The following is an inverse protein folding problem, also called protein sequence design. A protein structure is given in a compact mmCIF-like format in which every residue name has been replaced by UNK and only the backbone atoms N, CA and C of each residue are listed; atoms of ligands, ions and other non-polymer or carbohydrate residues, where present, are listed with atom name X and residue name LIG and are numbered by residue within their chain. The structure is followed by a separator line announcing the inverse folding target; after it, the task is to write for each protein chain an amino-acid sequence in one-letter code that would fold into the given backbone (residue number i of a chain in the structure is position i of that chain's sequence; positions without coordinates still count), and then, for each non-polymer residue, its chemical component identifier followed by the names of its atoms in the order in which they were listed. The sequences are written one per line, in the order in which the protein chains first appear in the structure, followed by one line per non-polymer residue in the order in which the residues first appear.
data_IF_760590847442
#
_entry.id   IF_760590847442
#
_cell.length_a   1.000
_cell.length_b   1.000
_cell.length_c   1.000
_cell.angle_alpha   90.00
_cell.angle_beta   90.00
_cell.angle_gamma   90.00
#
_symmetry.space_group_name_H-M   'P 1'
#
loop_
_entity.id
_entity.type
_entity.pdbx_description
1 polymer ?
#
# COMPACT_ATOMS: atom_id res chain seq x y z
N UNK A 1 12.73 -10.84 -10.98
CA UNK A 1 11.28 -10.46 -10.51
C UNK A 1 10.85 -9.20 -10.62
N UNK A 2 10.14 -8.46 -11.89
CA UNK A 2 9.70 -7.36 -11.23
C UNK A 2 8.55 -7.09 -10.65
N UNK A 3 9.07 -5.98 -9.74
CA UNK A 3 8.64 -5.05 -9.13
C UNK A 3 6.95 -4.71 -9.79
N UNK A 4 6.13 -4.51 -8.86
CA UNK A 4 4.92 -4.03 -9.26
C UNK A 4 5.11 -2.51 -8.76
N UNK A 5 4.86 -1.25 -8.84
CA UNK A 5 4.80 -0.12 -8.43
C UNK A 5 3.44 0.47 -8.64
N UNK A 6 2.90 0.53 -7.81
CA UNK A 6 1.57 1.19 -7.40
C UNK A 6 1.94 2.29 -6.73
N UNK A 7 1.47 3.73 -7.25
CA UNK A 7 0.92 5.14 -6.58
C UNK A 7 -0.22 5.95 -6.61
N UNK A 8 -0.09 5.89 -4.81
CA UNK A 8 -1.33 6.13 -4.71
C UNK A 8 -1.22 7.58 -3.60
N UNK A 9 -2.48 8.65 -3.84
CA UNK A 9 -1.71 9.75 -3.92
C UNK A 9 -2.42 10.25 -2.54
N UNK A 10 -2.21 10.59 -1.53
CA UNK A 10 -2.45 10.98 -0.21
C UNK A 10 -3.22 9.55 0.79
N UNK A 11 -1.91 9.41 1.65
CA UNK A 11 -2.32 8.48 2.84
C UNK A 11 -1.77 8.99 4.01
N UNK A 12 -2.98 9.31 4.98
CA UNK A 12 -2.58 9.71 6.39
C UNK A 12 -1.67 8.87 7.42
N UNK A 13 -1.33 6.98 7.01
CA UNK A 13 -1.15 6.45 7.73
C UNK A 13 0.79 6.17 7.53
N UNK A 14 1.15 6.20 8.14
CA UNK A 14 2.43 5.85 8.16
C UNK A 14 3.13 4.56 7.35
N UNK A 15 4.45 4.70 6.64
CA UNK A 15 4.78 3.62 6.11
C UNK A 15 4.47 2.06 6.46
N UNK A 16 5.00 1.82 8.01
CA UNK A 16 5.17 0.83 9.06
C UNK A 16 3.53 0.21 9.27
N UNK A 17 2.76 1.17 9.55
CA UNK A 17 1.38 0.70 9.57
C UNK A 17 0.72 0.45 8.32
N UNK A 18 0.82 0.86 7.29
CA UNK A 18 0.69 0.11 5.92
C UNK A 18 1.58 -1.03 5.64
N UNK A 19 2.59 -1.03 5.89
CA UNK A 19 3.37 -2.65 5.48
C UNK A 19 2.69 -3.70 6.41
N UNK A 20 2.74 -3.31 7.75
CA UNK A 20 2.14 -4.36 8.88
C UNK A 20 0.44 -4.48 8.33
N UNK A 21 -0.02 -3.79 7.75
CA UNK A 21 -1.85 -3.97 7.10
C UNK A 21 -1.45 -4.83 5.76
N UNK A 22 -0.72 -4.53 5.36
CA UNK A 22 -0.11 -5.39 3.69
C UNK A 22 -0.02 -6.55 3.95
N UNK A 23 0.25 -6.85 5.03
CA UNK A 23 1.15 -8.20 5.76
C UNK A 23 0.21 -8.81 6.14
N UNK A 24 -0.60 -8.10 6.83
CA UNK A 24 -1.84 -8.70 7.80
C UNK A 24 -2.56 -9.42 6.69
N UNK A 25 -2.88 -8.87 5.68
CA UNK A 25 -4.14 -8.60 4.75
C UNK A 25 -3.92 -9.95 3.53
N UNK A 26 -2.51 -9.48 3.28
CA UNK A 26 -2.32 -9.94 1.77
C UNK A 26 -1.38 -10.94 1.53
N UNK A 27 -0.54 -11.50 2.84
CA UNK A 27 0.32 -12.25 3.36
C UNK A 27 1.28 -11.84 2.91
N UNK A 28 2.53 -12.59 4.40
CA UNK A 28 4.17 -12.30 4.39
C UNK A 28 4.84 -11.90 3.35
N UNK A 29 4.11 -11.44 2.30
CA UNK A 29 5.41 -10.54 1.22
C UNK A 29 6.26 -9.30 1.86
N UNK A 30 7.44 -8.81 0.58
CA UNK A 30 8.13 -8.17 1.27
C UNK A 30 6.99 -6.98 0.69
N UNK A 31 6.74 -6.43 1.16
CA UNK A 31 5.58 -5.01 0.58
C UNK A 31 7.27 -4.00 0.93
N UNK A 32 7.24 -3.02 0.03
CA UNK A 32 8.14 -1.77 0.23
C UNK A 32 7.27 -0.32 0.17
N UNK A 33 7.26 0.33 1.02
CA UNK A 33 6.24 1.64 1.07
C UNK A 33 7.32 2.84 1.26
N UNK A 34 7.37 3.48 -0.14
CA UNK A 34 8.32 5.07 -0.04
C UNK A 34 7.17 5.81 -0.16
N UNK A 35 7.82 6.48 0.91
CA UNK A 35 6.60 8.18 0.75
C UNK A 35 7.94 9.34 0.46
N UNK A 36 6.96 9.38 -1.11
CA UNK A 36 7.42 10.80 -2.04
C UNK A 36 7.02 11.99 -0.69
N UNK A 37 7.00 13.56 -1.72
CA UNK A 37 6.15 14.44 -1.13
C UNK A 37 4.74 14.16 -1.49
N UNK A 38 4.43 14.21 -2.30
CA UNK A 38 2.57 14.36 -2.39
C UNK A 38 2.20 12.64 -2.52
N UNK A 39 2.84 11.61 -2.50
CA UNK A 39 2.39 10.23 -2.89
C UNK A 39 3.21 9.09 -2.08
N UNK A 40 2.56 8.27 -2.04
CA UNK A 40 2.87 7.06 -1.61
C UNK A 40 3.13 5.86 -2.87
N UNK A 41 4.41 5.20 -2.84
CA UNK A 41 4.43 4.32 -3.59
C UNK A 41 4.85 3.37 -3.19
N UNK A 42 3.97 1.89 -3.50
CA UNK A 42 3.80 0.86 -2.78
C UNK A 42 4.65 -0.62 -4.16
N UNK A 43 5.97 -0.82 -3.66
CA UNK A 43 6.06 -1.81 -4.26
C UNK A 43 5.77 -3.21 -3.48
N UNK A 44 5.51 -4.35 -4.54
CA UNK A 44 5.17 -5.33 -4.06
C UNK A 44 5.94 -6.52 -5.45
N UNK A 45 5.91 -7.80 -5.14
CA UNK A 45 6.70 -8.60 -5.83
C UNK A 45 6.01 -8.97 -6.97
N UNK A 46 4.15 -8.78 -6.34
CA UNK A 46 3.30 -9.39 -7.56
C UNK A 46 2.62 -8.39 -8.01
N UNK A 47 1.82 -7.93 -8.41
CA UNK A 47 0.29 -7.10 -9.03
C UNK A 47 -0.48 -7.43 -7.59
N UNK A 48 -0.55 -6.28 -7.36
CA UNK A 48 -1.93 -5.80 -5.90
C UNK A 48 -3.07 -6.15 -7.27
N UNK A 49 -4.54 -6.98 -6.58
CA UNK A 49 -5.38 -7.26 -7.20
C UNK A 49 -6.12 -5.85 -6.91
N UNK A 50 -6.86 -6.01 -7.79
CA UNK A 50 -8.34 -4.26 -7.47
C UNK A 50 -8.81 -4.53 -6.40
N UNK A 51 -9.43 -5.62 -5.20
CA UNK A 51 -10.19 -5.85 -3.98
C UNK A 51 -8.69 -5.24 -3.23
N UNK A 52 -7.47 -5.39 -3.58
CA UNK A 52 -6.36 -5.04 -2.43
C UNK A 52 -5.73 -3.66 -2.30
N UNK A 53 -6.25 -2.84 -3.67
CA UNK A 53 -6.54 -1.18 -3.64
C UNK A 53 -7.31 -0.90 -3.05
N UNK A 54 -8.69 -1.55 -3.47
CA UNK A 54 -9.86 -0.95 -2.89
C UNK A 54 -9.90 -0.84 -1.17
N UNK A 55 -9.48 -2.15 -0.61
CA UNK A 55 -9.03 -1.90 0.42
C UNK A 55 -7.84 -1.37 1.05
N UNK A 56 -7.05 -0.39 0.62
CA UNK A 56 -6.17 0.38 0.49
C UNK A 56 -7.05 2.00 0.67
N UNK A 57 -7.47 1.81 -0.32
CA UNK A 57 -8.67 2.96 -0.68
C UNK A 57 -9.59 3.49 0.70
N UNK A 58 -10.15 2.14 1.23
CA UNK A 58 -11.50 1.90 2.50
C UNK A 58 -10.98 2.79 3.43
N UNK A 59 -9.54 2.59 3.91
CA UNK A 59 -8.48 2.59 4.95
C UNK A 59 -7.89 4.64 4.49
N UNK A 60 -8.16 4.54 3.42
CA UNK A 60 -7.82 6.06 2.82
C UNK A 60 -9.49 7.10 3.76
N UNK A 61 -10.66 6.61 3.25
CA UNK A 61 -12.02 7.15 3.97
C UNK A 61 -11.80 7.30 5.15
N UNK A 62 -11.70 6.07 6.23
CA UNK A 62 -12.16 6.07 7.54
C UNK A 62 -11.26 7.05 8.42
N UNK A 63 -10.01 8.53 8.03
CA UNK A 63 -9.72 8.77 8.73
C UNK A 63 -10.35 10.32 8.54
N UNK A 64 -11.34 10.57 8.00
CA UNK A 64 -12.63 11.89 7.72
C UNK A 64 -13.35 11.87 8.94
#
# INVERSE_FOLDING_TARGET
MPWKQETIDDYHLSPNVLSKFLKGKFGNYDFRIKRGNDAYTFLAPRPLTEDEIDGLDDKRERTG
#
